data_IF_265735858659
#
_entry.id   IF_265735858659
#
_cell.length_a   1.000
_cell.length_b   1.000
_cell.length_c   1.000
_cell.angle_alpha   90.00
_cell.angle_beta   90.00
_cell.angle_gamma   90.00
#
_symmetry.space_group_name_H-M   'P 1'
#
loop_
_entity.id
_entity.type
_entity.pdbx_description
1 polymer ?
#
# COMPACT_ATOMS: atom_id res chain seq x y z
N UNK A 1 61.49 16.93 -8.23
CA UNK A 1 60.03 17.23 -8.75
C UNK A 1 58.51 16.78 -8.67
N UNK A 2 58.47 15.29 -7.62
CA UNK A 2 57.51 14.45 -6.90
C UNK A 2 56.81 15.66 -6.32
N UNK A 3 57.07 16.23 -5.47
CA UNK A 3 56.43 17.08 -4.60
C UNK A 3 55.96 18.22 -5.29
N UNK A 4 56.69 18.81 -5.97
CA UNK A 4 56.17 20.15 -6.78
C UNK A 4 54.56 19.61 -7.59
N UNK A 5 54.93 18.54 -8.15
CA UNK A 5 53.59 17.78 -8.97
C UNK A 5 52.36 17.87 -8.23
N UNK A 6 52.64 17.00 -7.14
CA UNK A 6 51.91 16.86 -5.83
C UNK A 6 51.32 17.90 -5.32
N UNK A 7 51.84 18.95 -5.00
CA UNK A 7 51.12 20.41 -4.59
C UNK A 7 50.50 21.23 -5.69
N UNK A 8 50.47 20.80 -7.37
CA UNK A 8 50.26 21.57 -8.33
C UNK A 8 48.46 21.13 -8.53
N UNK A 9 48.68 19.63 -7.76
CA UNK A 9 47.68 18.75 -7.70
C UNK A 9 46.07 18.69 -6.53
N UNK A 10 46.77 19.85 -5.51
CA UNK A 10 45.76 19.56 -4.26
C UNK A 10 44.71 21.18 -4.58
N UNK A 11 43.39 20.80 -4.20
CA UNK A 11 42.81 21.90 -3.75
C UNK A 11 41.63 21.99 -5.00
N UNK A 12 40.66 22.49 -4.85
CA UNK A 12 39.09 23.10 -6.12
C UNK A 12 39.88 23.84 -7.13
N UNK A 13 39.92 22.96 -8.00
CA UNK A 13 40.54 23.44 -9.37
C UNK A 13 39.94 22.62 -10.61
N UNK A 14 39.58 23.31 -11.96
CA UNK A 14 39.93 22.47 -13.35
C UNK A 14 38.46 21.87 -13.30
N UNK A 15 38.50 20.59 -13.55
CA UNK A 15 36.79 20.05 -13.34
C UNK A 15 36.34 19.98 -12.11
N UNK A 16 36.77 19.78 -11.20
CA UNK A 16 36.45 20.10 -9.99
C UNK A 16 35.06 21.01 -9.36
N UNK A 17 35.79 21.99 -10.09
CA UNK A 17 34.54 23.46 -10.50
C UNK A 17 33.41 22.79 -10.38
N UNK A 18 33.39 21.79 -11.33
CA UNK A 18 31.89 21.73 -12.04
C UNK A 18 31.23 21.17 -11.27
N UNK A 19 32.02 20.24 -10.28
CA UNK A 19 31.51 18.84 -9.40
C UNK A 19 30.91 19.93 -8.38
N UNK A 20 31.68 20.97 -7.56
CA UNK A 20 32.08 22.32 -6.58
C UNK A 20 30.36 22.93 -7.20
N UNK A 21 29.60 23.18 -8.58
CA UNK A 21 28.78 23.98 -8.50
C UNK A 21 27.88 23.22 -8.65
N UNK A 22 27.66 21.44 -9.20
CA UNK A 22 26.48 20.60 -9.38
C UNK A 22 25.98 20.34 -7.71
N UNK A 23 27.48 20.01 -6.56
CA UNK A 23 26.95 19.93 -4.89
C UNK A 23 26.29 20.89 -4.74
N UNK A 24 26.61 22.47 -4.95
CA UNK A 24 25.68 23.53 -4.76
C UNK A 24 24.31 23.54 -5.04
N UNK A 25 24.34 23.45 -6.39
CA UNK A 25 23.08 24.03 -6.91
C UNK A 25 22.30 22.16 -6.67
N UNK A 26 22.55 20.92 -6.77
CA UNK A 26 22.09 19.80 -7.03
C UNK A 26 20.33 20.07 -5.44
N UNK A 27 20.61 20.23 -4.30
CA UNK A 27 19.57 20.24 -3.39
C UNK A 27 18.85 21.31 -3.51
N UNK A 28 18.82 22.81 -3.76
CA UNK A 28 17.85 23.80 -4.19
C UNK A 28 17.05 23.01 -5.35
N UNK A 29 17.88 22.44 -6.50
CA UNK A 29 17.16 22.27 -7.74
C UNK A 29 15.90 21.03 -7.28
N UNK A 30 16.39 20.06 -6.40
CA UNK A 30 16.05 19.24 -6.08
C UNK A 30 14.56 19.66 -4.90
N UNK A 31 14.81 20.71 -4.32
CA UNK A 31 13.53 21.11 -3.36
C UNK A 31 12.77 22.02 -4.37
N UNK A 32 12.94 22.50 -5.45
CA UNK A 32 12.25 23.20 -6.75
C UNK A 32 11.16 22.32 -7.13
N UNK A 33 11.82 20.83 -7.62
CA UNK A 33 11.37 19.74 -8.14
C UNK A 33 10.33 18.81 -7.38
N UNK A 34 10.60 18.77 -5.89
CA UNK A 34 9.73 18.06 -5.19
C UNK A 34 8.47 19.22 -5.13
N UNK A 35 8.57 20.30 -4.76
CA UNK A 35 7.69 21.42 -4.28
C UNK A 35 6.37 21.53 -5.73
N UNK A 36 7.45 21.46 -6.90
CA UNK A 36 6.44 21.39 -8.38
C UNK A 36 5.83 20.25 -8.42
N UNK A 37 6.45 18.87 -8.47
CA UNK A 37 5.73 17.78 -8.57
C UNK A 37 4.69 17.02 -7.60
N UNK A 38 4.77 17.69 -6.37
CA UNK A 38 3.74 17.22 -5.44
C UNK A 38 2.82 17.94 -5.10
N UNK A 39 3.12 19.66 -5.60
CA UNK A 39 2.10 20.17 -5.66
C UNK A 39 0.50 19.67 -5.78
N UNK A 40 0.63 19.27 -7.36
CA UNK A 40 -0.86 18.90 -7.92
C UNK A 40 -1.56 18.12 -7.00
N UNK A 41 -0.99 17.06 -6.29
CA UNK A 41 -1.09 15.96 -5.36
C UNK A 41 -2.20 16.84 -4.02
N UNK A 42 -1.69 18.10 -3.56
CA UNK A 42 -2.35 18.81 -2.83
C UNK A 42 -2.94 20.14 -2.74
N UNK A 43 -3.44 20.03 -4.02
CA UNK A 43 -4.23 21.39 -4.79
C UNK A 43 -5.74 20.44 -5.08
N UNK A 44 -6.29 20.83 -5.21
CA UNK A 44 -7.73 21.36 -5.55
C UNK A 44 -8.51 19.90 -4.78
N UNK A 45 -7.78 19.27 -4.09
CA UNK A 45 -9.01 18.06 -2.98
C UNK A 45 -8.24 16.75 -3.99
N UNK A 46 -7.73 16.57 -4.77
CA UNK A 46 -7.02 15.24 -5.31
C UNK A 46 -6.53 14.44 -4.31
N UNK A 47 -5.60 14.76 -2.89
CA UNK A 47 -5.63 13.96 -2.00
C UNK A 47 -6.54 13.25 -1.49
N UNK A 48 -7.97 13.95 -0.92
CA UNK A 48 -8.61 13.23 -0.79
C UNK A 48 -9.65 11.91 -0.94
N UNK A 49 -9.36 12.49 -2.53
CA UNK A 49 -9.70 11.88 -3.80
C UNK A 49 -9.36 10.44 -4.25
N UNK A 50 -7.97 10.63 -4.04
CA UNK A 50 -6.84 9.51 -4.00
C UNK A 50 -7.07 8.42 -2.51
N UNK A 51 -6.89 9.02 -1.51
CA UNK A 51 -6.61 8.37 -0.24
C UNK A 51 -8.02 8.12 0.67
N UNK A 52 -9.10 8.78 0.36
CA UNK A 52 -10.22 8.21 1.30
C UNK A 52 -11.14 7.03 0.56
N UNK A 53 -11.25 6.15 1.71
CA UNK A 53 -11.66 5.10 0.80
C UNK A 53 -13.42 5.15 0.69
N UNK A 54 -13.83 6.18 0.94
CA UNK A 54 -15.54 6.53 0.40
C UNK A 54 -15.44 6.85 -1.49
N UNK A 55 -14.51 7.03 -1.35
CA UNK A 55 -14.09 7.79 -2.97
C UNK A 55 -14.31 6.50 -3.97
N UNK A 56 -14.45 7.02 -5.28
CA UNK A 56 -14.64 6.11 -6.68
C UNK A 56 -12.99 6.17 -7.01
N UNK A 57 -12.41 7.07 -6.55
CA UNK A 57 -11.08 7.43 -7.30
C UNK A 57 -10.02 6.71 -6.24
N UNK A 58 -10.52 5.89 -5.03
CA UNK A 58 -9.79 5.52 -3.92
C UNK A 58 -8.11 4.63 -4.52
N UNK A 59 -7.06 5.09 -4.31
CA UNK A 59 -6.09 3.57 -4.60
C UNK A 59 -5.21 3.46 -3.19
N UNK A 60 -5.41 1.98 -2.85
CA UNK A 60 -4.69 1.66 -2.17
C UNK A 60 -3.14 2.02 -2.14
N UNK A 61 -2.80 2.26 -0.68
CA UNK A 61 -1.31 2.80 -0.56
C UNK A 61 -1.13 4.00 -1.86
N UNK A 62 -1.43 4.44 -1.92
CA UNK A 62 -1.16 5.59 -3.02
C UNK A 62 -0.66 7.09 -1.60
N UNK A 63 -1.10 7.04 -0.45
CA UNK A 63 -0.94 7.62 0.62
C UNK A 63 0.32 7.67 0.88
N UNK A 64 0.60 6.49 1.31
CA UNK A 64 1.55 6.05 2.21
C UNK A 64 2.93 5.76 0.91
N UNK A 65 2.70 5.61 -0.18
CA UNK A 65 3.47 5.96 -1.18
C UNK A 65 4.29 7.52 -1.10
N UNK A 66 3.36 8.43 -1.20
CA UNK A 66 4.03 9.83 -1.29
C UNK A 66 4.35 10.07 0.01
N UNK A 67 3.97 9.74 0.78
CA UNK A 67 4.29 10.09 1.96
C UNK A 67 5.91 9.35 2.12
N UNK A 68 6.11 8.38 2.12
CA UNK A 68 7.49 7.56 2.01
C UNK A 68 8.59 8.18 0.98
N UNK A 69 8.47 8.82 -0.63
CA UNK A 69 8.94 9.02 -1.25
C UNK A 69 9.27 10.61 -0.94
N UNK A 70 8.73 11.36 -0.42
CA UNK A 70 8.67 13.05 0.52
C UNK A 70 9.76 12.53 1.82
N UNK A 71 9.61 11.20 2.54
CA UNK A 71 10.39 11.42 3.65
C UNK A 71 12.09 10.84 2.91
N UNK A 72 11.57 10.15 2.16
CA UNK A 72 13.17 9.83 1.30
C UNK A 72 13.82 11.13 0.34
N UNK A 73 13.10 11.91 -0.29
CA UNK A 73 13.62 13.31 -0.58
C UNK A 73 14.38 14.24 0.57
N UNK A 74 13.57 14.21 1.87
CA UNK A 74 13.97 15.54 2.79
C UNK A 74 15.10 14.63 3.40
N UNK A 75 15.55 13.33 3.51
CA UNK A 75 16.83 12.75 4.00
C UNK A 75 17.76 12.87 2.94
N UNK A 76 17.44 12.68 1.58
CA UNK A 76 18.65 13.12 -0.13
C UNK A 76 18.69 14.80 0.48
N UNK A 77 18.05 15.51 0.49
CA UNK A 77 18.31 17.24 0.77
C UNK A 77 19.40 17.28 1.60
N UNK A 78 18.99 16.68 3.20
CA UNK A 78 20.02 16.19 4.07
C UNK A 78 21.52 16.04 4.04
N UNK A 79 21.49 15.18 3.18
CA UNK A 79 22.50 14.04 2.20
C UNK A 79 23.28 14.99 1.09
N UNK A 80 22.72 16.17 0.91
CA UNK A 80 23.40 16.82 -0.19
C UNK A 80 23.86 18.13 0.94
N UNK A 81 23.21 18.54 1.46
CA UNK A 81 23.28 19.95 2.74
C UNK A 81 24.96 19.41 3.54
N UNK A 82 24.88 17.98 3.58
CA UNK A 82 26.52 17.55 4.23
C UNK A 82 27.32 17.04 3.15
N UNK A 83 26.65 16.60 1.98
CA UNK A 83 27.78 16.76 0.86
C UNK A 83 28.42 17.90 0.67
N UNK A 84 27.85 19.39 0.72
CA UNK A 84 28.21 20.71 0.63
C UNK A 84 29.27 20.76 1.84
N UNK A 85 29.17 20.46 2.77
CA UNK A 85 29.76 20.48 4.14
C UNK A 85 30.97 19.39 3.50
N UNK A 86 31.08 18.05 3.70
CA UNK A 86 32.07 18.16 3.01
C UNK A 86 33.50 17.69 1.96
N UNK A 87 32.65 18.29 0.94
CA UNK A 87 33.35 18.96 -0.32
C UNK A 87 34.27 20.06 -0.09
N UNK A 88 33.78 21.16 0.80
CA UNK A 88 34.54 22.20 1.18
C UNK A 88 35.62 21.69 2.36
N UNK A 89 35.37 21.21 2.74
CA UNK A 89 36.17 20.92 4.12
C UNK A 89 36.77 19.84 3.73
N UNK A 90 37.21 19.24 2.55
CA UNK A 90 38.02 18.46 1.68
C UNK A 90 38.40 17.03 2.73
N UNK A 91 37.18 16.57 2.88
CA UNK A 91 36.91 15.40 3.66
C UNK A 91 36.85 14.14 2.37
N UNK A 92 37.49 12.83 2.95
CA UNK A 92 37.81 11.77 2.32
C UNK A 92 36.53 10.98 1.99
N UNK A 93 35.46 11.08 2.89
CA UNK A 93 34.61 10.62 2.61
C UNK A 93 33.71 11.35 1.50
N UNK A 94 33.52 12.35 1.26
CA UNK A 94 33.07 13.11 0.13
C UNK A 94 32.92 12.19 -1.07
N UNK A 95 33.71 11.48 -1.63
CA UNK A 95 33.72 10.93 -3.41
C UNK A 95 32.79 9.82 -2.92
N UNK A 96 32.65 9.42 -2.32
CA UNK A 96 32.22 7.69 -1.75
C UNK A 96 30.47 8.36 -1.96
N UNK A 97 30.09 9.15 -0.58
CA UNK A 97 29.10 10.10 -0.28
C UNK A 97 28.35 10.57 -1.47
N UNK A 98 29.40 11.09 -2.02
CA UNK A 98 28.18 11.92 -3.80
C UNK A 98 27.97 10.79 -4.58
N UNK A 99 29.05 9.61 -4.75
CA UNK A 99 28.62 8.93 -5.59
C UNK A 99 27.05 7.70 -5.19
N UNK A 100 27.19 7.55 -3.52
CA UNK A 100 26.12 7.00 -3.32
C UNK A 100 24.88 7.62 -3.34
N UNK A 101 24.72 9.15 -3.69
CA UNK A 101 23.73 10.22 -3.72
C UNK A 101 23.79 9.94 -4.99
N UNK A 102 24.62 10.21 -6.01
CA UNK A 102 24.10 9.90 -7.56
C UNK A 102 23.36 8.89 -7.45
N UNK A 103 23.55 7.68 -7.15
CA UNK A 103 23.44 6.33 -7.36
C UNK A 103 21.71 6.37 -6.57
N UNK A 104 21.38 6.96 -5.44
CA UNK A 104 19.79 7.12 -4.77
C UNK A 104 18.70 7.80 -5.87
N UNK A 105 19.65 8.55 -6.75
CA UNK A 105 18.88 9.07 -7.55
C UNK A 105 18.19 8.86 -8.74
N UNK A 106 19.08 7.70 -9.73
CA UNK A 106 18.45 6.65 -10.58
C UNK A 106 17.66 5.70 -9.90
N UNK A 107 17.82 5.15 -8.51
CA UNK A 107 16.80 4.67 -7.62
C UNK A 107 15.45 5.12 -7.38
N UNK A 108 15.67 6.88 -7.14
CA UNK A 108 14.54 7.10 -6.88
C UNK A 108 13.64 7.48 -8.27
N UNK A 109 13.79 7.76 -9.37
CA UNK A 109 13.74 7.96 -10.89
C UNK A 109 12.85 6.86 -10.89
N UNK A 110 13.47 5.33 -10.49
CA UNK A 110 12.53 4.48 -11.19
C UNK A 110 11.70 4.14 -9.85
N UNK A 111 11.91 4.88 -9.03
CA UNK A 111 10.57 4.35 -7.99
C UNK A 111 9.58 5.16 -8.36
N UNK A 112 9.68 6.34 -9.07
CA UNK A 112 8.57 7.42 -9.48
C UNK A 112 8.21 7.35 -10.69
N UNK A 113 8.86 6.46 -11.36
CA UNK A 113 8.59 5.90 -12.75
C UNK A 113 7.84 4.83 -12.57
N UNK A 114 7.87 3.75 -11.15
CA UNK A 114 7.04 2.76 -10.96
C UNK A 114 5.83 3.44 -10.54
N UNK A 115 6.23 4.45 -9.11
CA UNK A 115 5.21 4.96 -8.70
C UNK A 115 3.54 5.51 -10.00
N UNK A 116 4.17 6.52 -11.01
CA UNK A 116 3.03 6.76 -12.06
C UNK A 116 2.53 5.83 -12.54
N UNK A 117 3.03 4.58 -13.15
CA UNK A 117 2.58 3.52 -13.82
C UNK A 117 1.62 2.53 -12.93
N UNK A 118 2.09 2.61 -11.75
CA UNK A 118 1.35 1.95 -10.64
C UNK A 118 -0.18 2.39 -10.56
N UNK A 119 -0.09 3.81 -9.97
CA UNK A 119 -0.87 4.18 -9.53
C UNK A 119 -1.84 5.26 -10.43
N UNK A 120 -0.98 5.69 -11.35
CA UNK A 120 -1.62 6.60 -12.35
C UNK A 120 -1.74 6.10 -13.52
N UNK A 121 -2.23 4.71 -13.66
CA UNK A 121 -1.80 3.89 -15.03
C UNK A 121 -1.23 4.50 -16.53
N UNK A 122 -0.52 5.49 -16.11
CA UNK A 122 0.03 6.35 -17.16
C UNK A 122 1.54 5.86 -17.62
N UNK A 123 1.80 6.42 -18.97
CA UNK A 123 3.30 5.64 -19.37
C UNK A 123 3.96 6.84 -19.07
N UNK A 124 5.02 6.80 -18.08
CA UNK A 124 5.31 7.85 -17.15
C UNK A 124 6.84 8.07 -18.53
N UNK A 125 7.15 7.16 -18.95
CA UNK A 125 8.60 6.83 -20.53
C UNK A 125 9.51 6.59 -19.11
N UNK A 126 10.98 6.17 -20.15
CA UNK A 126 12.05 6.60 -19.47
C UNK A 126 12.96 7.80 -19.62
N UNK A 127 12.64 9.01 -20.64
CA UNK A 127 13.50 9.81 -20.83
C UNK A 127 14.48 10.52 -19.63
N UNK A 128 13.53 10.64 -18.98
CA UNK A 128 13.73 11.61 -17.46
C UNK A 128 15.30 10.93 -16.71
N UNK A 129 15.50 9.50 -16.90
CA UNK A 129 16.50 8.44 -16.41
C UNK A 129 17.91 9.04 -17.35
N UNK A 130 17.86 9.15 -18.83
CA UNK A 130 19.00 9.75 -18.87
C UNK A 130 19.69 10.07 -18.31
N UNK A 131 19.34 11.35 -17.48
CA UNK A 131 20.24 12.93 -17.51
C UNK A 131 20.54 12.14 -16.02
N UNK A 132 19.86 11.46 -14.99
CA UNK A 132 20.78 10.90 -13.64
C UNK A 132 21.37 9.60 -14.25
N UNK A 133 20.98 8.91 -15.25
CA UNK A 133 22.50 7.77 -15.32
C UNK A 133 23.49 8.47 -15.72
N UNK A 134 23.63 9.44 -16.44
CA UNK A 134 24.08 9.88 -16.87
C UNK A 134 25.27 10.88 -15.88
N UNK A 135 24.91 11.31 -15.23
CA UNK A 135 25.42 12.11 -14.40
C UNK A 135 26.22 11.18 -13.51
N UNK A 136 25.39 9.91 -12.85
CA UNK A 136 26.46 8.61 -12.58
C UNK A 136 27.41 8.32 -13.26
N UNK A 137 27.47 8.14 -14.39
CA UNK A 137 28.47 7.35 -15.22
C UNK A 137 29.75 8.59 -15.34
N UNK A 138 29.20 10.21 -15.79
CA UNK A 138 30.20 11.27 -15.74
C UNK A 138 30.66 11.37 -14.21
N UNK A 139 30.08 11.51 -13.43
CA UNK A 139 30.95 12.32 -12.24
C UNK A 139 31.19 11.09 -11.11
N UNK A 140 30.74 9.38 -11.48
CA UNK A 140 31.13 8.16 -10.35
C UNK A 140 32.74 8.03 -11.20
N UNK A 141 32.66 8.11 -12.23
CA UNK A 141 34.02 7.96 -13.21
C UNK A 141 34.99 8.92 -12.78
N UNK A 142 34.77 10.25 -12.64
CA UNK A 142 35.67 11.32 -12.53
C UNK A 142 36.11 10.91 -11.13
N UNK A 143 35.10 10.72 -10.43
CA UNK A 143 35.64 10.97 -8.23
C UNK A 143 36.40 9.86 -7.91
N UNK A 144 35.90 8.79 -8.69
CA UNK A 144 37.03 7.77 -8.63
C UNK A 144 38.18 7.38 -9.12
N UNK A 145 38.63 8.13 -10.67
CA UNK A 145 39.79 7.79 -11.11
C UNK A 145 40.88 8.85 -11.33
N UNK A 146 39.77 10.30 -10.63
CA UNK A 146 40.81 11.33 -10.89
C UNK A 146 41.67 11.87 -9.55
N UNK A 147 43.22 11.33 -10.07
CA UNK A 147 44.46 11.84 -9.28
C UNK A 147 44.13 13.22 -8.54
N UNK A 148 43.20 14.16 -8.76
CA UNK A 148 43.36 15.15 -8.87
C UNK A 148 42.04 15.25 -7.07
N UNK A 149 41.07 14.35 -7.36
CA UNK A 149 39.99 13.64 -6.40
C UNK A 149 41.21 13.38 -5.31
N UNK A 150 41.56 12.32 -5.69
CA UNK A 150 42.48 11.36 -4.22
C UNK A 150 43.71 12.47 -3.45
N UNK A 151 44.06 13.60 -4.31
CA UNK A 151 44.63 14.44 -3.29
C UNK A 151 44.04 15.56 -2.99
N UNK A 152 42.56 15.71 -3.20
CA UNK A 152 42.24 17.00 -2.93
C UNK A 152 41.33 16.25 -1.38
N UNK A 153 40.62 15.04 -1.10
CA UNK A 153 40.04 15.09 -0.71
C UNK A 153 40.32 13.64 0.48
N UNK A 154 41.76 14.09 1.38
CA UNK A 154 42.29 13.59 1.97
C UNK A 154 42.63 13.77 3.66
N UNK A 155 41.44 14.62 3.86
CA UNK A 155 41.20 14.49 5.71
C UNK A 155 40.68 13.55 5.84
N UNK A 156 40.47 12.88 6.94
CA UNK A 156 39.73 11.79 7.64
C UNK A 156 38.48 12.38 8.43
N UNK A 157 37.60 11.53 7.84
CA UNK A 157 36.54 11.64 9.41
C UNK A 157 36.60 11.23 10.37
N UNK A 158 36.03 11.75 11.38
CA UNK A 158 35.92 11.44 12.56
C UNK A 158 35.05 10.35 13.06
N UNK A 159 34.99 9.14 13.62
CA UNK A 159 34.51 7.83 13.40
C UNK A 159 32.88 8.13 13.94
N UNK A 160 32.46 8.81 14.99
CA UNK A 160 31.18 9.54 15.20
C UNK A 160 30.49 9.96 14.00
N UNK A 161 30.78 10.89 13.26
CA UNK A 161 30.29 11.31 12.03
C UNK A 161 29.70 10.00 10.83
N UNK A 162 30.75 8.83 10.90
CA UNK A 162 30.30 7.83 9.78
C UNK A 162 29.07 7.11 10.59
N UNK A 163 29.07 6.65 11.90
CA UNK A 163 27.61 6.38 12.94
C UNK A 163 26.34 6.88 12.90
N UNK A 164 26.55 8.18 12.60
CA UNK A 164 25.25 9.31 12.51
C UNK A 164 24.55 9.03 11.07
N UNK A 165 25.74 8.48 10.21
CA UNK A 165 25.26 8.63 8.20
C UNK A 165 24.28 7.21 8.55
N UNK A 166 25.17 6.28 8.81
CA UNK A 166 24.86 5.14 8.41
C UNK A 166 23.59 5.02 9.49
N UNK A 167 23.21 5.03 10.65
CA UNK A 167 22.01 5.37 11.53
C UNK A 167 20.93 5.87 10.52
N UNK A 168 21.45 7.38 10.50
CA UNK A 168 20.08 8.51 9.56
C UNK A 168 19.79 7.08 8.21
N UNK A 169 20.37 6.61 7.67
CA UNK A 169 20.31 6.20 6.60
C UNK A 169 19.28 4.72 6.89
N UNK A 170 19.84 3.92 8.02
CA UNK A 170 18.94 3.00 8.22
C UNK A 170 17.40 3.22 9.20
N UNK A 171 17.23 4.28 9.95
CA UNK A 171 15.71 5.33 10.32
C UNK A 171 15.14 5.46 8.91
N UNK A 172 15.72 5.87 8.00
CA UNK A 172 14.98 6.40 6.86
C UNK A 172 14.20 5.15 5.96
N UNK A 173 14.95 4.09 6.06
CA UNK A 173 15.37 3.11 5.05
C UNK A 173 14.20 2.08 6.15
N UNK A 174 14.51 1.92 7.43
CA UNK A 174 13.26 1.36 8.21
C UNK A 174 12.12 1.78 8.14
N UNK A 175 11.51 3.82 8.03
CA UNK A 175 10.63 4.44 8.17
C UNK A 175 9.92 3.71 6.51
N UNK A 176 10.62 3.67 5.68
CA UNK A 176 10.18 3.64 4.34
C UNK A 176 9.56 1.85 4.48
N UNK A 177 10.46 1.27 4.78
CA UNK A 177 9.56 -0.38 5.08
C UNK A 177 8.45 -0.57 6.08
N UNK A 178 8.57 0.65 6.88
CA UNK A 178 7.56 0.02 7.85
C UNK A 178 6.03 0.84 7.93
N UNK A 179 6.13 2.00 6.92
CA UNK A 179 5.22 2.78 5.74
C UNK A 179 4.85 1.59 4.99
N UNK A 180 5.22 0.48 3.70
CA UNK A 180 4.79 -0.23 2.86
C UNK A 180 4.58 -0.76 3.86
N UNK A 181 5.04 -1.75 4.93
CA UNK A 181 4.08 -3.03 5.51
C UNK A 181 3.00 -2.38 6.42
N UNK A 182 3.05 -0.78 7.01
CA UNK A 182 1.57 -0.34 7.05
C UNK A 182 0.26 -0.03 6.11
N UNK A 183 1.24 -0.07 5.25
CA UNK A 183 -0.03 -0.11 3.83
C UNK A 183 -0.76 -0.95 3.33
N UNK A 184 0.31 -2.23 3.78
CA UNK A 184 -0.35 -3.58 3.34
C UNK A 184 -1.45 -4.20 3.94
N UNK A 185 -0.74 -3.81 5.19
CA UNK A 185 -1.92 -4.47 6.51
C UNK A 185 -2.83 -3.60 6.34
N UNK A 186 -3.27 -2.27 5.94
CA UNK A 186 -4.37 -1.73 6.01
C UNK A 186 -5.10 -1.84 4.71
N UNK A 187 -4.46 -2.39 3.36
CA UNK A 187 -5.29 -3.09 2.95
C UNK A 187 -6.55 -3.82 2.73
N UNK A 188 -5.98 -5.06 3.66
CA UNK A 188 -6.76 -6.15 3.93
C UNK A 188 -7.89 -5.55 5.37
N UNK A 189 -7.66 -4.49 5.65
CA UNK A 189 -8.70 -4.02 7.02
C UNK A 189 -9.78 -3.28 6.20
N UNK A 190 -8.98 -2.31 5.07
CA UNK A 190 -9.97 -1.88 4.32
C UNK A 190 -10.97 -2.44 3.26
N UNK A 191 -10.77 -3.34 2.76
CA UNK A 191 -11.04 -4.24 1.46
C UNK A 191 -12.71 -5.14 3.05
N UNK A 192 -12.29 -5.37 4.13
CA UNK A 192 -13.10 -6.05 5.04
C UNK A 192 -14.13 -4.50 6.18
N UNK A 193 -13.45 -3.82 5.77
CA UNK A 193 -14.38 -2.88 6.55
C UNK A 193 -15.52 -2.18 4.97
N UNK A 194 -14.86 -2.20 4.44
CA UNK A 194 -15.82 -1.79 2.90
C UNK A 194 -16.27 -2.99 2.80
N UNK A 195 -16.74 -4.18 2.90
CA UNK A 195 -17.55 -5.32 3.03
C UNK A 195 -18.34 -5.51 3.56
N UNK A 196 -18.21 -5.38 5.28
CA UNK A 196 -19.02 -4.58 6.39
C UNK A 196 -19.76 -3.90 6.29
N UNK A 197 -19.46 -2.37 5.72
CA UNK A 197 -20.72 -1.45 4.85
C UNK A 197 -21.93 -1.80 4.16
N UNK A 198 -21.15 -2.56 2.72
CA UNK A 198 -21.95 -3.21 2.12
C UNK A 198 -22.87 -4.08 2.75
N UNK A 199 -22.31 -5.24 3.44
CA UNK A 199 -23.40 -6.13 4.08
C UNK A 199 -24.47 -5.05 5.30
N UNK A 200 -24.24 -4.06 5.90
CA UNK A 200 -24.90 -3.38 6.92
C UNK A 200 -25.87 -2.78 5.54
N UNK A 201 -25.91 -1.93 4.70
CA UNK A 201 -26.65 -1.41 3.77
C UNK A 201 -27.35 -2.36 3.49
N UNK A 202 -26.94 -4.09 2.43
CA UNK A 202 -27.77 -5.20 2.16
C UNK A 202 -28.83 -5.20 3.39
N UNK A 203 -28.47 -5.50 4.48
CA UNK A 203 -29.25 -5.68 5.70
C UNK A 203 -30.48 -4.59 5.97
N UNK A 204 -30.15 -3.44 5.44
CA UNK A 204 -30.82 -2.16 5.92
C UNK A 204 -32.07 -2.21 4.50
N UNK A 205 -31.63 -2.85 3.57
CA UNK A 205 -32.61 -2.57 2.62
C UNK A 205 -33.58 -4.00 2.38
N UNK A 206 -33.02 -4.95 2.76
CA UNK A 206 -33.62 -5.58 2.50
C UNK A 206 -34.99 -5.89 4.14
N UNK A 207 -34.58 -5.26 5.13
CA UNK A 207 -35.08 -5.06 6.35
C UNK A 207 -36.50 -3.76 5.76
N UNK A 208 -36.38 -2.99 5.03
CA UNK A 208 -37.70 -2.43 4.52
C UNK A 208 -38.40 -3.00 4.00
N UNK A 209 -38.61 -3.98 3.53
CA UNK A 209 -39.59 -4.94 3.66
C UNK A 209 -39.87 -6.12 4.04
N UNK A 210 -38.99 -6.67 5.50
CA UNK A 210 -39.54 -7.27 6.32
C UNK A 210 -40.45 -6.70 7.73
N UNK A 211 -41.08 -7.55 8.23
CA UNK A 211 -41.46 -8.77 8.01
C UNK A 211 -42.04 -9.49 6.94
N UNK A 212 -41.51 -10.52 6.66
CA UNK A 212 -42.76 -10.98 5.20
C UNK A 212 -42.92 -12.40 4.99
N UNK A 213 -43.74 -12.51 4.20
CA UNK A 213 -44.04 -14.16 4.36
C UNK A 213 -43.70 -14.77 2.97
N UNK A 214 -42.72 -16.03 3.14
CA UNK A 214 -42.24 -16.52 2.01
C UNK A 214 -42.95 -17.45 1.30
N UNK A 215 -43.66 -18.23 2.52
CA UNK A 215 -44.53 -19.22 1.66
C UNK A 215 -45.88 -19.19 3.42
N UNK A 216 -46.90 -20.31 3.04
CA UNK A 216 -47.82 -20.26 3.90
C UNK A 216 -47.20 -20.30 5.37
N UNK A 217 -45.98 -21.16 5.86
CA UNK A 217 -46.09 -21.11 7.23
C UNK A 217 -44.56 -20.85 7.44
N UNK A 218 -43.95 -20.02 6.59
CA UNK A 218 -42.52 -19.27 6.96
C UNK A 218 -42.42 -17.92 7.24
N UNK A 219 -42.66 -17.11 8.19
CA UNK A 219 -42.06 -15.89 8.00
C UNK A 219 -40.49 -15.18 7.60
N UNK A 220 -40.25 -14.80 6.85
CA UNK A 220 -39.11 -14.05 7.29
C UNK A 220 -39.20 -12.56 7.98
N UNK A 221 -38.49 -12.92 9.09
CA UNK A 221 -38.83 -11.61 10.12
C UNK A 221 -37.24 -10.84 9.85
N UNK A 222 -36.36 -10.81 10.00
CA UNK A 222 -35.37 -9.85 9.39
C UNK A 222 -34.03 -10.29 9.13
N UNK A 223 -33.25 -9.17 8.77
CA UNK A 223 -31.50 -9.51 8.57
C UNK A 223 -30.75 -8.61 9.40
N UNK A 224 -29.17 -9.07 9.68
CA UNK A 224 -28.59 -8.05 10.32
C UNK A 224 -27.40 -8.23 9.87
N UNK A 225 -26.63 -7.25 9.81
CA UNK A 225 -25.21 -7.44 9.19
C UNK A 225 -24.03 -7.63 10.87
N UNK A 226 -23.80 -8.49 10.98
CA UNK A 226 -22.63 -8.95 12.16
C UNK A 226 -21.84 -9.12 11.71
N UNK A 227 -20.41 -8.08 11.79
CA UNK A 227 -18.96 -8.10 11.11
C UNK A 227 -19.40 -8.97 9.64
N UNK A 228 -18.28 -9.89 9.54
CA UNK A 228 -18.50 -10.35 7.99
C UNK A 228 -19.66 -10.95 7.26
N UNK A 229 -20.64 -11.37 8.66
CA UNK A 229 -22.45 -12.43 8.52
C UNK A 229 -23.62 -11.45 8.44
N UNK A 230 -24.16 -12.02 7.48
CA UNK A 230 -25.52 -11.35 7.40
C UNK A 230 -26.53 -12.73 8.14
N UNK A 231 -26.90 -12.83 9.07
CA UNK A 231 -28.00 -13.14 10.05
C UNK A 231 -29.27 -13.05 9.85
N UNK A 232 -30.19 -14.03 8.72
CA UNK A 232 -31.05 -14.22 8.70
C UNK A 232 -31.57 -14.59 9.82
N UNK A 233 -33.30 -14.27 9.95
CA UNK A 233 -33.40 -14.69 10.71
C UNK A 233 -35.74 -15.01 10.27
N UNK A 234 -35.93 -16.48 10.54
CA UNK A 234 -36.99 -16.88 9.87
C UNK A 234 -37.73 -17.31 11.21
N UNK A 235 -39.32 -17.48 11.58
CA UNK A 235 -40.16 -17.86 12.36
C UNK A 235 -41.39 -18.66 11.48
N UNK A 236 -41.36 -19.69 12.36
CA UNK A 236 -42.19 -20.59 11.67
C UNK A 236 -44.09 -20.58 12.54
N UNK A 237 -44.80 -19.79 11.69
CA UNK A 237 -46.13 -19.50 12.52
C UNK A 237 -47.27 -19.67 13.07
N UNK A 238 -46.76 -21.14 12.96
CA UNK A 238 -48.06 -22.54 13.02
C UNK A 238 -47.38 -23.51 13.95
N UNK A 239 -46.08 -23.62 13.86
CA UNK A 239 -45.40 -25.13 14.75
C UNK A 239 -44.59 -24.66 15.76
N UNK A 240 -44.85 -25.56 16.85
CA UNK A 240 -44.11 -25.39 18.00
C UNK A 240 -42.75 -26.75 17.96
N UNK A 241 -41.64 -26.35 18.32
CA UNK A 241 -40.37 -27.29 18.68
C UNK A 241 -40.34 -28.58 19.13
N UNK A 242 -41.50 -28.21 20.13
CA UNK A 242 -41.96 -29.73 21.23
C UNK A 242 -42.74 -30.68 20.27
N UNK A 243 -43.55 -30.37 18.91
CA UNK A 243 -44.40 -30.93 18.55
C UNK A 243 -43.54 -31.61 16.63
N UNK A 244 -42.05 -31.11 16.44
CA UNK A 244 -41.70 -30.94 15.43
C UNK A 244 -40.19 -32.07 15.71
N UNK A 245 -40.49 -33.21 14.14
CA UNK A 245 -39.05 -33.52 14.22
C UNK A 245 -38.21 -32.57 13.79
N UNK A 246 -37.19 -32.00 14.06
CA UNK A 246 -36.30 -30.93 13.97
C UNK A 246 -34.98 -31.57 13.29
N UNK A 247 -34.93 -32.84 13.49
CA UNK A 247 -33.54 -33.29 12.65
C UNK A 247 -34.10 -33.95 11.15
N UNK A 248 -35.51 -34.24 10.69
CA UNK A 248 -36.17 -34.17 9.69
C UNK A 248 -36.16 -33.03 9.33
N UNK A 249 -36.68 -32.06 9.79
CA UNK A 249 -36.68 -30.58 9.23
C UNK A 249 -35.65 -29.87 9.01
N UNK A 250 -34.29 -30.24 9.84
CA UNK A 250 -32.99 -29.57 9.28
C UNK A 250 -32.42 -30.67 8.01
N UNK A 251 -32.75 -32.05 8.11
CA UNK A 251 -32.31 -32.98 6.59
C UNK A 251 -32.64 -32.93 5.74
N UNK A 252 -33.92 -31.87 5.51
CA UNK A 252 -34.64 -31.84 4.71
C UNK A 252 -34.24 -29.91 3.55
N UNK A 253 -34.19 -29.08 5.01
CA UNK A 253 -34.43 -27.23 4.86
C UNK A 253 -32.79 -27.42 4.73
N UNK A 254 -31.86 -28.07 5.16
CA UNK A 254 -30.30 -27.46 5.03
C UNK A 254 -29.79 -27.23 3.53
N UNK A 255 -29.88 -28.53 3.14
CA UNK A 255 -29.79 -28.12 2.00
C UNK A 255 -30.23 -27.97 0.56
N UNK A 256 -31.52 -27.69 0.93
CA UNK A 256 -31.75 -26.31 0.03
C UNK A 256 -31.77 -25.52 -0.25
N UNK A 257 -31.48 -24.53 1.56
CA UNK A 257 -30.86 -23.50 1.92
C UNK A 257 -28.91 -23.72 0.77
N UNK A 258 -29.02 -24.36 1.40
CA UNK A 258 -27.29 -24.03 0.64
C UNK A 258 -27.45 -24.00 -0.87
N UNK A 259 -27.76 -24.76 -1.15
CA UNK A 259 -27.99 -24.89 -2.91
C UNK A 259 -29.10 -23.44 -3.02
N UNK A 260 -29.91 -22.94 -3.04
CA UNK A 260 -31.00 -21.77 -3.47
C UNK A 260 -29.58 -20.57 -3.10
N UNK A 261 -29.00 -20.25 -1.72
CA UNK A 261 -27.80 -19.33 -1.96
C UNK A 261 -26.47 -19.15 -2.70
N UNK A 262 -26.05 -20.55 -3.38
CA UNK A 262 -24.72 -21.41 -4.21
C UNK A 262 -25.13 -21.21 -5.45
N UNK A 263 -26.41 -20.73 -5.57
CA UNK A 263 -27.27 -20.28 -6.85
C UNK A 263 -26.96 -19.17 -7.68
N UNK A 264 -27.25 -18.07 -6.44
CA UNK A 264 -27.28 -16.59 -6.64
C UNK A 264 -25.81 -16.17 -6.58
N UNK A 265 -25.59 -15.64 -7.77
CA UNK A 265 -24.25 -15.16 -8.42
C UNK A 265 -24.13 -13.85 -7.83
N UNK A 266 -24.98 -13.00 -6.83
CA UNK A 266 -24.73 -11.71 -5.86
C UNK A 266 -24.11 -11.82 -4.73
N UNK A 267 -24.95 -13.18 -4.14
CA UNK A 267 -24.31 -13.92 -2.85
C UNK A 267 -23.16 -14.39 -3.07
N UNK A 268 -23.30 -15.33 -4.03
CA UNK A 268 -21.49 -16.29 -4.48
C UNK A 268 -20.68 -15.06 -4.24
N UNK A 269 -20.52 -13.58 -5.03
CA UNK A 269 -19.58 -12.67 -5.19
C UNK A 269 -19.08 -12.18 -3.76
N UNK A 270 -20.28 -11.60 -2.99
CA UNK A 270 -20.28 -11.58 -1.76
C UNK A 270 -19.18 -12.52 -0.69
N UNK A 271 -19.41 -13.75 -1.18
CA UNK A 271 -18.90 -14.88 -0.10
C UNK A 271 -17.53 -15.06 -0.57
N UNK A 272 -17.04 -14.89 -2.06
CA UNK A 272 -15.56 -14.66 -2.89
C UNK A 272 -14.96 -14.03 -2.47
N UNK A 273 -15.96 -12.67 -1.83
CA UNK A 273 -15.28 -11.83 -0.86
C UNK A 273 -15.04 -11.89 0.75
N UNK A 274 -15.44 -13.15 1.43
CA UNK A 274 -14.87 -13.33 2.62
C UNK A 274 -16.63 -13.17 3.55
N UNK A 275 -18.00 -12.93 3.09
CA UNK A 275 -18.99 -12.79 3.69
C UNK A 275 -19.00 -14.10 3.88
N UNK A 276 -20.10 -14.26 4.99
CA UNK A 276 -20.99 -15.77 5.45
C UNK A 276 -22.25 -15.36 5.45
N UNK A 277 -23.23 -16.28 5.12
CA UNK A 277 -24.81 -16.01 5.25
C UNK A 277 -25.20 -16.81 6.73
N UNK A 278 -25.68 -16.33 7.41
CA UNK A 278 -26.37 -17.27 8.39
C UNK A 278 -27.89 -17.32 8.69
N UNK A 279 -28.36 -18.39 8.62
CA UNK A 279 -29.92 -18.79 8.38
C UNK A 279 -30.04 -19.52 9.62
N UNK A 280 -30.99 -18.80 10.39
CA UNK A 280 -31.54 -19.29 11.68
C UNK A 280 -33.20 -19.53 12.06
N UNK A 281 -33.75 -20.91 11.96
CA UNK A 281 -35.15 -20.66 12.06
C UNK A 281 -35.48 -20.61 13.00
N UNK A 282 -36.91 -20.63 13.89
CA UNK A 282 -37.07 -20.16 15.07
C UNK A 282 -38.71 -20.85 15.08
N UNK A 283 -39.32 -21.60 15.80
CA UNK A 283 -40.78 -21.46 16.35
C UNK A 283 -41.86 -20.83 16.80
N UNK A 284 -42.92 -21.08 16.49
CA UNK A 284 -43.65 -20.08 16.65
C UNK A 284 -43.42 -18.82 18.34
N UNK A 285 -42.69 -19.65 19.58
CA UNK A 285 -42.11 -19.44 20.60
C UNK A 285 -41.56 -18.52 20.84
N UNK A 286 -40.31 -19.11 19.70
CA UNK A 286 -39.33 -18.12 19.46
C UNK A 286 -38.16 -19.20 20.02
N UNK A 287 -37.98 -20.80 19.73
CA UNK A 287 -37.27 -21.23 19.83
C UNK A 287 -36.64 -22.06 18.94
N UNK A 288 -35.44 -22.19 19.18
CA UNK A 288 -34.27 -22.06 17.78
C UNK A 288 -34.65 -23.67 17.34
N UNK A 289 -35.19 -24.02 15.99
CA UNK A 289 -35.42 -25.38 15.34
C UNK A 289 -34.08 -25.40 14.52
N UNK A 290 -33.42 -24.87 13.62
CA UNK A 290 -32.53 -25.11 13.11
C UNK A 290 -31.61 -23.78 12.16
N UNK A 291 -30.47 -24.11 11.87
CA UNK A 291 -29.46 -23.16 11.46
C UNK A 291 -28.71 -23.65 10.64
N UNK A 292 -28.02 -23.17 9.90
CA UNK A 292 -26.82 -22.84 8.62
C UNK A 292 -26.19 -21.54 8.59
N UNK A 293 -24.55 -21.88 8.88
CA UNK A 293 -23.98 -20.77 7.72
C UNK A 293 -23.50 -21.17 6.28
N UNK A 294 -23.24 -20.34 5.35
CA UNK A 294 -22.87 -20.88 4.09
C UNK A 294 -22.20 -19.63 3.47
N UNK A 295 -21.06 -20.02 3.33
CA UNK A 295 -19.61 -19.42 2.85
C UNK A 295 -19.27 -20.02 1.74
N UNK A 296 -18.27 -20.09 0.84
CA UNK A 296 -17.34 -19.98 -0.14
C UNK A 296 -17.53 -21.44 -0.08
N UNK A 297 -17.02 -21.92 1.14
CA UNK A 297 -16.62 -23.57 1.32
C UNK A 297 -17.54 -24.75 0.84
N UNK A 298 -18.80 -24.34 1.61
CA UNK A 298 -19.99 -24.90 1.40
C UNK A 298 -20.62 -24.72 -0.08
N UNK A 299 -20.58 -23.65 -0.77
CA UNK A 299 -20.74 -23.72 -2.04
C UNK A 299 -19.93 -24.21 -2.90
N UNK A 300 -18.60 -24.65 -2.58
CA UNK A 300 -17.38 -25.40 -3.05
C UNK A 300 -17.79 -26.81 -3.31
N UNK A 301 -18.36 -27.41 -1.81
CA UNK A 301 -18.17 -28.80 -1.63
C UNK A 301 -19.79 -28.77 -2.28
N UNK A 302 -21.11 -28.57 -2.20
CA UNK A 302 -21.98 -28.80 -2.72
C UNK A 302 -21.84 -28.67 -4.40
N UNK A 303 -20.89 -27.98 -5.56
CA UNK A 303 -20.21 -28.39 -6.35
C UNK A 303 -19.69 -29.65 -6.40
N UNK A 304 -18.75 -30.02 -5.94
CA UNK A 304 -18.17 -31.54 -6.17
C UNK A 304 -19.09 -32.72 -5.64
N UNK A 305 -20.09 -32.14 -4.84
CA UNK A 305 -21.09 -33.27 -4.78
C UNK A 305 -21.82 -33.75 -5.63
N UNK A 306 -21.83 -32.72 -7.09
CA UNK A 306 -22.85 -32.78 -8.25
C UNK A 306 -22.32 -32.92 -9.48
N UNK A 307 -21.00 -33.88 -9.12
CA UNK A 307 -20.45 -34.46 -10.74
C UNK A 307 -20.69 -35.85 -10.31
N UNK A 308 -21.26 -36.06 -11.36
CA UNK A 308 -22.17 -37.54 -11.81
C UNK A 308 -20.56 -38.18 -11.58
N UNK A 309 -20.21 -39.54 -11.14
CA UNK A 309 -19.50 -41.02 -11.33
C UNK A 309 -20.21 -41.37 -12.67
#
# INVERSE_FOLDING_TARGET
>A
MQKQHKHKLQGISGWLILVAFDVVVAPCWFVVYILSFYSEFFTEGYWTLLTHADSEYYTEGFAVSIVVLLAIGCFRIAAGLYAIYLFFHKKSVFPTLYIAILISIVVLNLGEVWFVQHFLNTDAGLNWLYGSVGSVLIWGLYLTRSKRVQHTFTEPCGRSHMAFWICSLFIVLYSGFSGYFYGINNEQAAQVTALKHTLSEIAGEINRVAPDMLDDEIRFDSVQANDLTLEYRYSLIEYEKKYMDVNKFSSIMIPRIIREDCLNKNIVVLMEQGAVLSHTYFDLNGERLAGVEVDREKCLAARLSRTPM
#
